data_IF_937794134457
#
_entry.id   IF_937794134457
#
_cell.length_a   1.000
_cell.length_b   1.000
_cell.length_c   1.000
_cell.angle_alpha   90.00
_cell.angle_beta   90.00
_cell.angle_gamma   90.00
#
_symmetry.space_group_name_H-M   'P 1'
#
loop_
_entity.id
_entity.type
_entity.pdbx_description
1 polymer ?
#
# COMPACT_ATOMS: atom_id res chain seq x y z
N UNK A 1 18.32 8.29 -0.73
CA UNK A 1 17.11 7.14 -0.53
C UNK A 1 16.14 7.36 -1.84
N UNK A 2 16.24 6.48 -3.29
CA UNK A 2 14.59 6.77 -3.41
C UNK A 2 14.31 5.35 -3.57
N UNK A 3 12.64 5.14 -3.48
CA UNK A 3 12.20 3.46 -3.79
C UNK A 3 11.65 3.69 -4.82
N UNK A 4 12.00 2.08 -4.88
CA UNK A 4 11.51 1.86 -6.42
C UNK A 4 9.76 1.66 -6.22
N UNK A 5 9.14 1.42 -7.47
CA UNK A 5 7.87 1.27 -7.58
C UNK A 5 7.49 0.40 -6.43
N UNK A 6 6.10 0.89 -5.65
CA UNK A 6 6.30 0.62 -4.08
C UNK A 6 5.30 -0.76 -4.09
N UNK A 7 5.20 -1.75 -5.35
CA UNK A 7 4.45 -3.14 -5.54
C UNK A 7 5.94 -4.35 -5.33
N UNK A 8 6.89 -3.20 -5.47
CA UNK A 8 8.28 -3.53 -5.02
C UNK A 8 8.98 -3.38 -4.06
N UNK A 9 8.22 -3.38 -2.99
CA UNK A 9 8.61 -2.84 -1.69
C UNK A 9 7.71 -3.85 -0.96
N UNK A 10 8.34 -5.17 -1.05
CA UNK A 10 7.16 -6.12 -0.06
C UNK A 10 7.23 -6.30 1.52
N UNK A 11 7.04 -7.53 2.00
CA UNK A 11 7.42 -7.15 3.69
C UNK A 11 8.44 -8.27 3.27
N UNK A 12 9.18 -8.83 2.35
CA UNK A 12 10.50 -9.62 1.92
C UNK A 12 11.29 -8.86 2.08
N UNK A 13 11.44 -7.73 1.95
CA UNK A 13 12.36 -7.19 0.78
C UNK A 13 13.36 -6.71 2.47
N UNK A 14 14.83 -6.66 2.51
CA UNK A 14 15.63 -6.80 3.67
C UNK A 14 14.76 -5.84 4.81
N UNK A 15 15.13 -4.65 4.81
CA UNK A 15 14.30 -3.53 5.06
C UNK A 15 13.23 -3.74 5.86
N UNK A 16 11.78 -4.16 5.28
CA UNK A 16 10.40 -4.28 6.01
C UNK A 16 10.69 -5.79 6.83
N UNK A 17 10.97 -6.88 6.37
CA UNK A 17 11.73 -7.87 6.87
C UNK A 17 12.43 -7.43 8.33
N UNK A 18 13.26 -6.96 8.20
CA UNK A 18 14.58 -6.21 9.67
C UNK A 18 13.91 -5.76 10.65
N UNK A 19 12.47 -4.82 9.93
CA UNK A 19 11.45 -4.24 10.40
C UNK A 19 10.68 -5.64 11.45
N UNK A 20 10.19 -6.28 10.49
CA UNK A 20 9.15 -6.99 10.95
C UNK A 20 9.97 -7.93 12.45
N UNK A 21 10.64 -8.52 11.86
CA UNK A 21 12.11 -9.14 13.34
C UNK A 21 11.96 -8.45 13.94
N UNK A 22 12.32 -7.47 14.23
CA UNK A 22 12.66 -6.40 15.38
C UNK A 22 11.42 -6.12 16.21
N UNK A 23 10.60 -5.66 15.33
CA UNK A 23 9.11 -5.72 15.89
C UNK A 23 8.72 -7.21 16.81
N UNK A 24 8.60 -8.37 16.46
CA UNK A 24 8.51 -9.18 17.50
C UNK A 24 9.37 -9.67 18.29
N UNK A 25 10.74 -9.33 17.86
CA UNK A 25 11.85 -9.29 19.06
C UNK A 25 11.47 -8.66 20.51
N UNK A 26 11.37 -7.56 20.25
CA UNK A 26 11.08 -6.13 20.86
C UNK A 26 9.98 -6.22 21.60
N UNK A 27 8.66 -6.95 21.08
CA UNK A 27 7.26 -7.13 22.09
C UNK A 27 7.54 -8.39 22.87
N UNK A 28 8.15 -9.63 21.63
CA UNK A 28 7.95 -10.54 22.75
C UNK A 28 9.40 -10.80 24.11
N UNK A 29 10.39 -9.94 24.13
CA UNK A 29 11.11 -9.89 25.13
C UNK A 29 10.29 -8.81 25.89
N UNK A 30 9.23 -8.45 25.64
CA UNK A 30 8.70 -7.41 27.12
C UNK A 30 7.56 -8.15 27.17
N UNK A 31 7.51 -9.00 26.88
CA UNK A 31 5.80 -10.48 26.86
C UNK A 31 4.75 -9.29 26.52
N UNK A 32 4.48 -8.99 25.75
CA UNK A 32 3.56 -8.32 25.00
C UNK A 32 3.24 -8.87 23.23
N UNK A 33 2.15 -8.63 22.95
CA UNK A 33 2.00 -9.41 21.44
C UNK A 33 2.41 -8.33 20.15
N UNK A 34 2.85 -9.31 18.97
CA UNK A 34 3.51 -8.35 17.95
C UNK A 34 2.54 -9.27 17.04
N UNK A 35 1.55 -8.21 16.33
CA UNK A 35 0.97 -8.19 15.09
C UNK A 35 1.41 -8.07 14.09
N UNK A 36 1.19 -8.48 13.06
CA UNK A 36 1.52 -8.73 11.75
C UNK A 36 -0.06 -7.91 10.47
N UNK A 37 0.32 -7.93 9.47
CA UNK A 37 0.07 -6.44 8.45
C UNK A 37 -0.91 -7.02 7.85
N UNK A 38 -1.64 -6.23 7.45
CA UNK A 38 -3.34 -6.30 6.39
C UNK A 38 -2.64 -7.24 5.87
N UNK A 39 -4.13 -7.45 5.08
CA UNK A 39 -4.33 -8.04 3.96
C UNK A 39 -5.44 -7.83 3.01
N UNK A 40 -5.55 -7.05 2.22
CA UNK A 40 -6.85 -6.01 1.64
C UNK A 40 -7.43 -6.62 0.53
N UNK A 41 -7.29 -7.68 0.44
CA UNK A 41 -8.01 -8.88 -0.98
C UNK A 41 -9.86 -8.53 -0.57
N UNK A 42 -10.16 -8.14 -1.80
CA UNK A 42 -11.79 -8.59 -1.57
C UNK A 42 -11.60 -9.32 -2.39
N UNK A 43 -12.40 -10.75 -2.39
CA UNK A 43 -12.33 -11.97 -3.29
C UNK A 43 -13.34 -11.75 -4.30
N UNK A 44 -12.29 -12.19 -5.36
CA UNK A 44 -13.21 -11.94 -7.24
C UNK A 44 -13.86 -12.70 -7.57
N UNK A 45 -15.35 -12.42 -6.94
CA UNK A 45 -16.27 -13.81 -7.78
C UNK A 45 -16.68 -14.15 -8.60
N UNK A 46 -16.52 -12.83 -9.86
CA UNK A 46 -16.43 -13.28 -11.27
C UNK A 46 -15.39 -13.65 -12.10
N UNK A 47 -14.17 -14.10 -11.37
CA UNK A 47 -12.91 -14.32 -11.88
C UNK A 47 -12.02 -15.48 -11.03
N UNK A 48 -12.23 -16.70 -11.11
CA UNK A 48 -11.89 -17.51 -10.11
C UNK A 48 -10.20 -17.80 -10.45
N UNK A 49 -10.17 -18.09 -11.31
CA UNK A 49 -8.84 -17.96 -11.39
C UNK A 49 -7.64 -16.60 -11.02
N UNK A 50 -7.90 -15.33 -11.31
CA UNK A 50 -7.42 -14.48 -10.44
C UNK A 50 -7.71 -14.18 -8.78
N UNK A 51 -8.68 -14.72 -8.38
CA UNK A 51 -9.30 -15.04 -7.50
C UNK A 51 -8.09 -15.85 -6.58
N UNK A 52 -7.97 -17.12 -7.10
CA UNK A 52 -7.37 -17.84 -6.63
C UNK A 52 -5.82 -17.66 -6.45
N UNK A 53 -5.23 -17.05 -7.61
CA UNK A 53 -3.71 -16.15 -7.90
C UNK A 53 -3.83 -15.09 -5.82
N UNK A 54 -4.94 -14.50 -5.97
CA UNK A 54 -5.12 -13.28 -4.74
C UNK A 54 -4.94 -14.04 -3.39
N UNK A 55 -5.72 -15.13 -3.43
CA UNK A 55 -6.15 -16.12 -2.08
C UNK A 55 -4.69 -16.35 -1.73
N UNK A 56 -3.80 -17.17 -2.90
CA UNK A 56 -2.57 -17.90 -2.56
C UNK A 56 -1.26 -16.49 -2.05
N UNK A 57 -1.78 -15.74 -2.44
CA UNK A 57 -1.13 -14.09 -2.16
C UNK A 57 -0.49 -14.02 -0.15
N UNK A 58 -2.29 -13.98 -0.37
CA UNK A 58 -2.92 -13.77 1.55
C UNK A 58 -2.27 -15.29 2.52
N UNK A 59 -2.59 -16.45 1.58
CA UNK A 59 -1.90 -17.59 2.22
C UNK A 59 -0.38 -17.17 2.68
N UNK A 60 0.35 -17.00 1.67
CA UNK A 60 1.58 -16.92 1.49
C UNK A 60 2.50 -15.86 2.41
N UNK A 61 1.46 -14.79 2.80
CA UNK A 61 1.85 -13.97 3.32
C UNK A 61 1.54 -13.85 4.88
N UNK A 62 0.10 -14.99 5.14
CA UNK A 62 -0.02 -15.06 6.38
C UNK A 62 0.72 -16.16 7.04
N UNK A 63 1.23 -16.99 6.58
CA UNK A 63 1.82 -18.20 6.60
C UNK A 63 3.63 -17.82 7.38
N UNK A 64 3.64 -16.55 6.32
CA UNK A 64 4.82 -16.21 6.73
C UNK A 64 5.43 -15.48 7.96
N UNK A 65 3.93 -14.57 8.50
CA UNK A 65 4.24 -13.74 9.42
C UNK A 65 3.66 -14.73 10.84
N UNK A 66 2.82 -15.90 10.50
CA UNK A 66 2.88 -16.88 11.89
C UNK A 66 4.30 -17.38 11.83
N UNK A 67 4.87 -17.83 10.83
CA UNK A 67 6.40 -18.71 11.24
C UNK A 67 7.29 -18.10 11.65
N UNK A 68 7.41 -16.65 11.46
CA UNK A 68 8.63 -15.47 11.78
C UNK A 68 7.82 -15.66 13.44
N UNK A 69 6.57 -15.21 14.35
CA UNK A 69 6.60 -15.13 15.49
C UNK A 69 5.69 -14.36 15.88
N UNK A 70 4.33 -14.03 14.84
CA UNK A 70 3.52 -13.14 14.75
C UNK A 70 2.40 -13.78 16.05
N UNK A 71 1.95 -12.66 16.19
CA UNK A 71 0.76 -13.76 17.49
C UNK A 71 -0.98 -13.09 16.57
N UNK A 72 -0.79 -12.92 15.78
CA UNK A 72 -2.30 -12.68 15.07
C UNK A 72 -1.55 -11.35 13.95
N UNK A 73 -2.86 -11.67 12.87
CA UNK A 73 -3.14 -10.98 11.96
C UNK A 73 -4.15 -9.94 11.32
N UNK A 74 -4.43 -8.99 10.38
CA UNK A 74 -5.17 -8.24 9.81
C UNK A 74 -5.63 -8.74 8.27
N UNK A 75 -7.19 -8.59 8.78
CA UNK A 75 -7.75 -8.86 6.59
C UNK A 75 -8.36 -8.06 6.77
N UNK A 76 -8.97 -7.33 5.54
CA UNK A 76 -10.15 -6.39 5.76
C UNK A 76 -11.24 -6.61 5.38
N UNK A 77 -11.45 -8.08 4.78
CA UNK A 77 -12.68 -8.85 3.96
C UNK A 77 -12.86 -10.05 5.01
N UNK A 78 -14.22 -10.30 5.67
CA UNK A 78 -14.57 -11.56 6.40
C UNK A 78 -14.43 -12.60 5.39
N UNK A 79 -14.26 -12.62 4.37
CA UNK A 79 -13.73 -13.70 3.07
C UNK A 79 -12.58 -14.51 3.36
N UNK A 80 -11.52 -13.62 4.14
CA UNK A 80 -10.21 -13.87 4.10
C UNK A 80 -10.38 -14.34 5.65
N UNK A 81 -11.07 -14.14 6.46
CA UNK A 81 -10.58 -15.02 7.87
C UNK A 81 -10.57 -16.29 7.46
N UNK A 82 -11.43 -17.13 7.07
CA UNK A 82 -10.57 -18.31 7.14
C UNK A 82 -9.44 -18.76 6.77
N UNK A 83 -8.70 -18.22 5.67
CA UNK A 83 -7.60 -18.43 5.12
C UNK A 83 -6.82 -17.72 6.55
N UNK A 84 -6.71 -17.17 6.65
CA UNK A 84 -5.94 -16.35 7.67
C UNK A 84 -5.68 -17.20 9.30
N UNK A 85 -6.90 -17.08 9.55
CA UNK A 85 -6.85 -18.38 10.34
C UNK A 85 -6.62 -20.03 10.39
N UNK A 86 -6.57 -20.18 9.47
CA UNK A 86 -5.75 -21.72 8.93
C UNK A 86 -4.39 -21.32 8.96
N UNK A 87 -3.95 -21.00 9.02
CA UNK A 87 -2.28 -20.67 8.99
C UNK A 87 -1.96 -20.38 10.23
N UNK A 88 -2.43 -19.51 10.84
CA UNK A 88 -2.41 -19.00 12.28
C UNK A 88 -2.65 -20.71 13.50
N UNK A 89 -3.69 -21.19 13.07
CA UNK A 89 -3.71 -22.70 13.69
C UNK A 89 -3.10 -23.38 13.05
N UNK A 90 -2.52 -23.51 12.24
CA UNK A 90 -1.18 -24.30 11.83
C UNK A 90 0.03 -24.55 12.38
N UNK A 91 0.48 -22.55 12.45
CA UNK A 91 1.86 -22.35 12.97
C UNK A 91 1.89 -22.27 14.57
N UNK A 92 0.82 -21.53 14.53
CA UNK A 92 0.45 -20.48 16.04
C UNK A 92 -0.52 -21.82 16.93
N UNK A 93 -0.15 -23.33 17.38
CA UNK A 93 -1.24 -24.01 17.71
C UNK A 93 -1.33 -23.48 19.49
N UNK A 94 -0.71 -22.45 19.87
CA UNK A 94 -0.74 -22.00 21.03
C UNK A 94 -1.68 -20.68 21.27
N UNK A 95 -2.32 -19.98 22.29
CA UNK A 95 -3.23 -18.68 21.77
C UNK A 95 -2.35 -17.48 21.60
N UNK A 96 -0.87 -17.81 22.11
CA UNK A 96 0.28 -16.44 21.25
C UNK A 96 1.27 -17.09 20.97
N UNK A 97 2.04 -16.31 20.69
CA UNK A 97 3.61 -16.79 20.02
C UNK A 97 4.44 -15.98 20.83
N UNK A 98 4.38 -15.21 22.15
CA UNK A 98 5.06 -14.41 23.03
C UNK A 98 6.33 -14.89 23.09
N UNK A 99 6.19 -16.82 24.09
CA UNK A 99 7.63 -17.20 24.07
C UNK A 99 8.49 -17.62 22.93
N UNK A 100 8.27 -16.82 21.76
CA UNK A 100 9.32 -16.81 20.82
C UNK A 100 10.37 -15.68 20.74
N UNK A 101 11.24 -15.49 21.95
CA UNK A 101 11.95 -14.22 21.74
C UNK A 101 13.40 -13.48 20.69
N UNK A 102 13.25 -14.79 19.65
CA UNK A 102 14.42 -14.61 18.70
C UNK A 102 15.87 -13.86 19.48
N UNK A 103 15.67 -14.83 20.28
CA UNK A 103 17.38 -14.05 20.77
C UNK A 103 18.29 -14.35 19.75
N UNK A 104 18.57 -14.74 18.73
CA UNK A 104 19.54 -14.94 17.81
C UNK A 104 19.41 -14.31 17.03
N UNK A 105 18.08 -13.23 16.38
CA UNK A 105 17.96 -12.11 15.49
C UNK A 105 18.83 -11.11 15.90
N UNK A 106 19.79 -10.80 15.52
CA UNK A 106 20.51 -9.13 15.38
C UNK A 106 20.27 -8.18 14.52
N UNK A 107 19.51 -7.06 14.66
CA UNK A 107 18.94 -6.21 13.16
C UNK A 107 19.79 -4.68 13.84
N UNK A 108 20.76 -3.93 13.17
CA UNK A 108 20.94 -3.16 13.20
C UNK A 108 20.28 -2.00 13.21
N UNK A 109 20.33 -0.51 12.75
CA UNK A 109 19.98 0.49 12.62
C UNK A 109 20.08 0.71 10.78
N UNK A 110 21.52 0.03 10.25
CA UNK A 110 21.65 -0.18 8.82
C UNK A 110 20.43 -1.18 8.31
N UNK A 111 20.32 -1.98 9.08
CA UNK A 111 19.29 -3.05 8.64
C UNK A 111 18.29 -2.32 7.99
N UNK A 112 17.74 -1.56 8.98
CA UNK A 112 16.23 -0.45 8.75
C UNK A 112 16.37 0.26 7.73
N UNK A 113 17.73 0.56 6.96
CA UNK A 113 17.55 1.62 6.16
C UNK A 113 18.39 1.09 4.63
N UNK A 114 18.27 -0.08 4.51
CA UNK A 114 18.36 -0.84 3.12
C UNK A 114 17.48 -0.38 2.07
N UNK A 115 17.91 0.21 1.30
CA UNK A 115 16.95 1.02 -0.07
C UNK A 115 16.67 -0.55 -0.92
N UNK A 116 15.19 -0.92 -0.34
CA UNK A 116 15.08 -2.04 -1.57
C UNK A 116 15.58 -1.86 -2.90
N UNK A 117 15.82 -3.11 -4.08
CA UNK A 117 16.65 -3.21 -5.03
C UNK A 117 15.21 -2.96 -5.85
N UNK A 118 15.40 -2.61 -6.57
CA UNK A 118 13.69 -2.45 -7.96
C UNK A 118 13.50 -1.63 -8.75
N UNK A 119 12.67 -1.22 -9.74
CA UNK A 119 12.72 -0.81 -10.85
C UNK A 119 11.60 0.19 -10.30
N UNK A 120 11.61 1.25 -11.33
CA UNK A 120 10.54 3.13 -11.33
C UNK A 120 10.14 2.76 -12.85
N UNK A 121 9.15 2.08 -12.51
CA UNK A 121 8.31 1.92 -13.82
C UNK A 121 7.20 2.97 -14.48
N UNK A 122 7.01 3.17 -16.14
CA UNK A 122 5.82 3.93 -16.28
C UNK A 122 4.20 3.63 -15.71
N UNK A 123 3.87 2.22 -15.74
CA UNK A 123 2.77 1.62 -15.11
C UNK A 123 2.82 2.21 -13.59
N UNK A 124 4.00 1.97 -12.78
CA UNK A 124 4.39 2.00 -11.18
C UNK A 124 3.59 3.43 -11.23
N UNK A 125 3.87 4.44 -12.03
CA UNK A 125 3.65 6.13 -12.20
C UNK A 125 2.26 6.13 -12.03
N UNK A 126 1.63 5.45 -13.24
CA UNK A 126 0.14 5.05 -13.70
C UNK A 126 -0.72 4.95 -12.52
N UNK A 127 -0.27 3.55 -11.87
CA UNK A 127 -1.01 2.99 -10.98
C UNK A 127 -0.75 3.88 -9.28
N UNK A 128 0.12 4.83 -9.35
CA UNK A 128 0.02 5.82 -8.14
C UNK A 128 -1.03 6.85 -8.60
N UNK A 129 -0.93 7.40 -9.64
CA UNK A 129 -1.81 8.37 -9.76
C UNK A 129 -3.40 8.00 -9.73
N UNK A 130 -3.73 6.65 -10.74
CA UNK A 130 -4.52 6.31 -10.94
C UNK A 130 -5.39 5.96 -9.28
N UNK A 131 -4.68 5.46 -7.97
CA UNK A 131 -5.06 4.57 -6.91
C UNK A 131 -5.44 5.64 -6.18
N UNK A 132 -4.52 7.00 -5.98
CA UNK A 132 -4.49 8.26 -5.03
C UNK A 132 -5.61 9.06 -5.48
N UNK A 133 -5.70 9.16 -6.70
CA UNK A 133 -6.95 9.91 -7.18
C UNK A 133 -8.52 9.07 -6.76
N UNK A 134 -8.41 8.08 -7.10
CA UNK A 134 -9.94 7.44 -7.05
C UNK A 134 -9.83 7.28 -5.70
N UNK A 135 -9.23 7.07 -4.87
CA UNK A 135 -9.30 7.18 -3.21
C UNK A 135 -9.66 8.00 -2.98
N UNK A 136 -8.64 9.49 -3.13
CA UNK A 136 -9.19 11.05 -2.83
C UNK A 136 -10.43 11.02 -3.32
N UNK A 137 -11.37 11.07 -4.42
CA UNK A 137 -12.29 11.25 -4.81
C UNK A 137 -12.93 10.70 -4.04
N UNK A 138 -13.29 9.69 -3.19
CA UNK A 138 -14.12 8.84 -2.94
C UNK A 138 -13.86 9.49 -1.14
N UNK A 139 -13.13 10.13 -1.10
CA UNK A 139 -12.59 10.25 0.35
C UNK A 139 -13.31 11.85 0.73
N UNK A 140 -13.17 12.54 -0.74
CA UNK A 140 -13.84 13.91 -0.95
C UNK A 140 -15.43 13.50 -1.13
N UNK A 141 -15.91 12.40 -0.89
CA UNK A 141 -17.18 12.50 -1.00
C UNK A 141 -17.68 11.67 0.55
N UNK A 142 -17.33 11.84 1.60
CA UNK A 142 -17.15 10.83 2.62
C UNK A 142 -16.70 9.48 3.38
N UNK A 143 -16.49 8.69 1.84
CA UNK A 143 -15.93 7.62 2.01
C UNK A 143 -14.57 7.27 2.37
N UNK A 144 -13.70 6.82 3.26
CA UNK A 144 -12.25 7.18 3.57
C UNK A 144 -11.96 5.06 3.63
N UNK A 145 -13.20 4.47 2.89
CA UNK A 145 -12.56 2.80 2.79
C UNK A 145 -13.28 2.42 1.84
N UNK A 146 -12.36 2.29 0.76
CA UNK A 146 -12.56 2.49 -0.92
C UNK A 146 -12.08 1.04 -1.65
N UNK A 147 -12.91 0.38 -2.34
CA UNK A 147 -12.85 -0.76 -3.32
C UNK A 147 -11.98 -0.33 -4.33
N UNK A 148 -10.83 -0.45 -4.50
CA UNK A 148 -10.69 0.09 -5.78
C UNK A 148 -9.56 -1.41 -6.16
N UNK A 149 -9.51 -1.85 -7.17
CA UNK A 149 -9.11 -3.15 -8.21
C UNK A 149 -9.21 -4.31 -6.68
N UNK A 150 -10.13 -4.20 -6.67
CA UNK A 150 -10.20 -5.28 -5.53
C UNK A 150 -9.59 -5.40 -4.52
N UNK A 151 -8.69 -4.50 -4.11
CA UNK A 151 -8.18 -4.09 -2.74
C UNK A 151 -9.19 -3.11 -2.00
N UNK A 152 -9.32 -3.02 -0.38
CA UNK A 152 -10.02 -2.68 0.62
C UNK A 152 -8.82 -1.33 1.15
N UNK A 153 -8.93 0.00 0.32
CA UNK A 153 -8.47 0.62 0.65
C UNK A 153 -8.19 1.84 1.62
N UNK A 154 -7.41 2.10 2.25
CA UNK A 154 -7.58 3.13 3.08
C UNK A 154 -6.72 4.63 2.68
N UNK A 155 -6.30 5.36 3.54
CA UNK A 155 -5.72 6.92 3.32
C UNK A 155 -4.21 6.46 3.35
N UNK A 156 -3.65 5.64 4.02
CA UNK A 156 -1.93 5.23 3.49
C UNK A 156 -1.81 4.52 2.32
N UNK A 157 -2.79 3.87 1.28
CA UNK A 157 -2.21 3.80 -0.41
C UNK A 157 -2.27 5.30 -0.98
N UNK A 158 -3.08 5.77 -0.12
CA UNK A 158 -2.94 7.24 -1.12
C UNK A 158 -2.10 8.39 -0.61
N UNK A 159 -1.63 8.08 0.43
CA UNK A 159 -0.11 8.59 1.26
C UNK A 159 0.69 8.27 0.34
N UNK A 160 1.12 6.83 -0.12
CA UNK A 160 2.17 6.02 -0.19
C UNK A 160 2.28 6.21 -1.62
N UNK A 161 1.35 6.30 -2.47
CA UNK A 161 1.30 6.90 -4.14
C UNK A 161 1.13 8.27 -4.60
N UNK A 162 0.91 9.70 -3.24
CA UNK A 162 1.10 10.97 -3.92
C UNK A 162 3.15 10.92 -3.41
N UNK A 163 3.15 10.35 -2.05
CA UNK A 163 4.84 10.39 -1.85
C UNK A 163 5.77 9.60 -2.69
N UNK A 164 5.35 8.71 -2.92
CA UNK A 164 6.20 8.04 -4.31
C UNK A 164 6.64 9.38 -5.33
N UNK A 165 5.27 9.74 -5.67
CA UNK A 165 5.28 10.59 -7.13
C UNK A 165 6.05 11.75 -6.40
N UNK A 166 5.81 12.36 -5.18
CA UNK A 166 6.92 13.80 -4.88
C UNK A 166 7.77 13.42 -5.00
N UNK A 167 8.84 12.24 -4.47
CA UNK A 167 9.70 12.06 -4.11
C UNK A 167 10.80 11.79 -5.60
N UNK A 168 10.20 10.87 -6.57
CA UNK A 168 10.46 10.83 -7.98
C UNK A 168 10.95 11.98 -8.67
N UNK A 169 9.62 12.94 -8.56
CA UNK A 169 10.07 14.53 -8.70
C UNK A 169 10.47 15.19 -8.44
N UNK A 170 10.81 15.22 -7.19
CA UNK A 170 11.89 16.37 -6.56
C UNK A 170 13.18 16.01 -6.41
N UNK A 171 13.71 14.45 -6.54
CA UNK A 171 15.16 13.86 -6.79
C UNK A 171 15.38 13.40 -7.84
N UNK A 172 14.71 13.99 -9.27
CA UNK A 172 15.27 13.70 -10.15
C UNK A 172 15.15 12.25 -10.99
N UNK A 173 14.81 11.24 -10.31
CA UNK A 173 14.13 10.26 -10.47
C UNK A 173 13.80 9.74 -12.27
N UNK A 174 14.45 8.50 -12.59
CA UNK A 174 14.02 8.05 -14.04
C UNK A 174 13.15 6.92 -14.04
N UNK A 175 12.37 6.59 -14.68
CA UNK A 175 11.76 5.37 -15.58
C UNK A 175 13.02 4.64 -15.72
N UNK A 176 12.49 3.17 -16.01
CA UNK A 176 13.35 1.85 -16.29
C UNK A 176 13.81 2.22 -17.96
N UNK A 177 12.75 3.02 -18.52
CA UNK A 177 13.66 3.10 -19.74
C UNK A 177 14.41 4.90 -20.17
N UNK A 178 14.32 5.38 -18.88
CA UNK A 178 15.49 6.43 -18.72
C UNK A 178 14.65 7.89 -19.22
N UNK A 179 13.64 7.82 -19.05
CA UNK A 179 12.51 9.42 -19.25
C UNK A 179 12.57 10.07 -17.78
N UNK A 180 12.59 11.16 -17.26
CA UNK A 180 12.93 11.86 -16.18
C UNK A 180 11.63 12.34 -15.96
N UNK A 181 11.50 11.66 -14.46
CA UNK A 181 9.84 11.86 -13.39
C UNK A 181 9.67 13.38 -13.50
N UNK A 182 9.26 14.02 -14.56
CA UNK A 182 8.97 16.03 -13.65
C UNK A 182 7.44 16.26 -13.51
N UNK A 183 6.97 17.05 -12.82
CA UNK A 183 5.69 17.48 -12.91
C UNK A 183 4.62 17.06 -14.75
N UNK A 184 6.05 17.27 -15.68
CA UNK A 184 5.05 17.47 -16.49
C UNK A 184 4.58 16.45 -17.29
N UNK A 185 5.42 15.37 -16.94
CA UNK A 185 5.76 14.01 -17.45
C UNK A 185 4.29 13.45 -16.62
N UNK A 186 3.70 13.68 -15.63
CA UNK A 186 2.81 13.59 -14.62
C UNK A 186 1.39 14.18 -14.87
N UNK A 187 1.83 15.46 -15.45
CA UNK A 187 0.45 15.97 -16.73
C UNK A 187 -0.21 15.57 -17.70
N UNK A 188 1.22 15.40 -18.54
CA UNK A 188 0.77 14.38 -19.57
C UNK A 188 0.70 12.79 -19.87
N UNK A 189 0.38 11.86 -18.49
CA UNK A 189 -0.40 11.08 -18.59
C UNK A 189 -1.72 10.89 -17.45
N UNK A 190 -1.95 12.04 -16.88
CA UNK A 190 -3.17 12.17 -16.36
C UNK A 190 -4.00 12.19 -16.90
N UNK A 191 -4.21 12.68 -18.73
CA UNK A 191 -5.73 12.94 -19.62
C UNK A 191 -6.22 11.08 -18.90
N UNK A 192 -4.83 10.25 -19.45
CA UNK A 192 -5.39 9.03 -19.87
C UNK A 192 -5.48 7.98 -18.73
N UNK A 193 -5.56 8.82 -17.33
CA UNK A 193 -5.47 7.93 -16.08
C UNK A 193 -6.74 8.42 -16.10
N UNK A 194 -7.14 9.46 -16.12
CA UNK A 194 -8.73 10.08 -15.48
C UNK A 194 -9.59 9.59 -16.80
N UNK A 195 -9.14 9.14 -18.12
CA UNK A 195 -9.87 8.56 -19.00
C UNK A 195 -10.37 7.15 -18.94
N UNK A 196 -9.35 6.22 -18.60
CA UNK A 196 -9.45 5.04 -17.51
C UNK A 196 -10.37 4.76 -16.87
N UNK A 197 -10.30 6.20 -15.76
CA UNK A 197 -11.34 5.75 -15.12
C UNK A 197 -12.92 5.98 -15.31
N UNK A 198 -12.67 7.01 -16.04
CA UNK A 198 -13.98 7.11 -16.46
C UNK A 198 -14.76 6.12 -17.35
N UNK A 199 -14.19 5.56 -17.89
CA UNK A 199 -14.59 4.24 -18.59
C UNK A 199 -15.15 3.42 -17.83
N UNK A 200 -14.30 2.88 -16.40
CA UNK A 200 -14.50 2.14 -15.52
C UNK A 200 -15.56 2.41 -14.73
N UNK A 201 -16.05 3.55 -14.54
CA UNK A 201 -17.28 4.39 -13.71
C UNK A 201 -18.16 4.41 -13.88
N UNK A 202 -18.35 4.56 -15.14
CA UNK A 202 -19.19 5.14 -16.35
C UNK A 202 -19.05 6.83 -16.22
N UNK A 203 -19.87 7.20 -17.46
CA UNK A 203 -19.25 8.79 -17.46
C UNK A 203 -20.38 9.78 -16.85
N UNK A 204 -21.80 9.22 -16.46
CA UNK A 204 -22.62 10.00 -15.64
C UNK A 204 -21.51 10.01 -14.10
N UNK A 205 -21.42 8.85 -13.32
CA UNK A 205 -20.88 8.18 -12.47
C UNK A 205 -19.35 9.57 -12.39
N UNK A 206 -18.80 9.69 -13.14
CA UNK A 206 -17.36 10.32 -13.19
C UNK A 206 -17.90 11.89 -13.12
N UNK A 207 -18.87 12.55 -13.83
CA UNK A 207 -18.90 13.64 -14.11
C UNK A 207 -19.92 13.76 -12.85
N UNK A 208 -20.72 13.16 -12.13
CA UNK A 208 -21.30 13.77 -10.71
C UNK A 208 -20.24 13.43 -9.25
N UNK A 209 -19.50 12.61 -9.96
CA UNK A 209 -18.38 12.19 -8.62
C UNK A 209 -17.05 13.78 -8.45
N UNK A 210 -16.13 13.31 -7.67
CA UNK A 210 -15.33 14.41 -7.44
C UNK A 210 -14.01 14.13 -7.90
N UNK A 211 -14.21 14.00 -8.87
CA UNK A 211 -12.61 12.88 -9.62
C UNK A 211 -11.66 13.97 -10.53
N UNK A 212 -12.45 15.40 -10.82
CA UNK A 212 -11.54 16.21 -10.94
C UNK A 212 -10.60 16.81 -10.25
N UNK A 213 -11.76 17.26 -9.25
CA UNK A 213 -11.13 17.57 -7.81
C UNK A 213 -10.09 17.16 -7.32
N UNK A 214 -10.53 15.58 -7.16
CA UNK A 214 -9.46 15.32 -6.56
C UNK A 214 -8.34 14.99 -7.46
N UNK A 215 -7.99 14.86 -8.38
CA UNK A 215 -7.34 15.19 -9.10
C UNK A 215 -6.26 16.43 -9.40
N UNK A 216 -6.78 17.45 -9.10
CA UNK A 216 -6.30 18.81 -9.41
C UNK A 216 -5.48 18.82 -7.99
N UNK A 217 -6.31 18.57 -6.73
CA UNK A 217 -5.54 18.56 -5.47
C UNK A 217 -4.21 17.17 -5.13
N UNK A 218 -4.51 16.37 -5.93
CA UNK A 218 -3.52 15.60 -6.05
C UNK A 218 -2.50 15.64 -6.39
N UNK A 219 -2.34 16.45 -7.41
CA UNK A 219 -1.76 17.21 -8.34
C UNK A 219 -0.71 18.05 -7.48
N UNK A 220 -1.56 19.06 -7.07
CA UNK A 220 -1.25 20.24 -6.02
C UNK A 220 -0.37 20.30 -5.15
N UNK A 221 -0.75 18.93 -4.07
CA UNK A 221 0.43 18.21 -3.04
C UNK A 221 2.00 17.70 -3.62
N UNK A 222 1.73 17.03 -5.31
CA UNK A 222 3.01 16.34 -5.69
C UNK A 222 3.69 17.27 -5.86
N UNK A 223 3.38 18.45 -6.57
CA UNK A 223 3.91 19.88 -6.96
C UNK A 223 4.26 20.76 -6.08
N UNK A 224 4.31 20.15 -4.73
CA UNK A 224 4.43 21.20 -3.63
C UNK A 224 5.89 21.12 -3.41
N UNK A 225 7.26 22.12 -3.70
CA UNK A 225 8.33 22.08 -3.24
C UNK A 225 8.75 21.37 -1.61
N UNK A 226 7.96 21.60 -0.54
CA UNK A 226 7.94 21.26 0.69
C UNK A 226 7.08 20.13 0.28
N UNK A 227 7.12 18.84 1.45
CA UNK A 227 6.23 17.84 1.57
C UNK A 227 5.50 17.98 2.39
N UNK A 228 4.15 17.40 1.65
CA UNK A 228 3.19 17.99 2.81
C UNK A 228 2.64 16.35 3.97
N UNK A 229 2.69 16.73 4.97
CA UNK A 229 2.90 15.76 5.91
C UNK A 229 1.95 14.78 5.59
N UNK A 230 0.48 15.14 5.72
CA UNK A 230 -0.62 14.30 5.31
C UNK A 230 -1.60 14.66 4.31
N UNK A 231 -1.91 13.61 3.45
CA UNK A 231 -3.01 14.44 2.34
C UNK A 231 -4.01 14.86 2.88
N UNK A 232 -4.68 14.12 3.79
CA UNK A 232 -5.55 14.26 4.80
C UNK A 232 -5.80 15.67 5.22
N UNK A 233 -4.76 16.47 5.57
CA UNK A 233 -5.08 17.83 6.01
C UNK A 233 -5.57 18.85 4.89
N UNK A 234 -4.71 18.96 3.89
CA UNK A 234 -5.53 20.11 2.47
C UNK A 234 -7.42 19.40 2.12
N UNK A 235 -7.30 18.04 2.24
CA UNK A 235 -8.28 17.14 1.69
C UNK A 235 -9.64 17.43 2.98
N UNK A 236 -9.50 18.08 3.89
CA UNK A 236 -10.28 18.37 5.29
C UNK A 236 -10.26 19.30 4.98
N UNK A 237 -10.58 20.30 4.70
CA UNK A 237 -10.03 21.82 4.14
C UNK A 237 -11.39 21.75 3.28
N UNK A 238 -11.72 20.89 2.20
CA UNK A 238 -12.80 20.43 0.96
C UNK A 238 -14.09 19.46 1.66
N UNK A 239 -14.25 18.77 2.66
CA UNK A 239 -15.02 18.63 3.18
C UNK A 239 -16.11 19.73 3.66
N UNK A 240 -17.40 19.18 3.59
CA UNK A 240 -18.44 19.96 4.17
C UNK A 240 -19.06 19.84 5.42
#
# INVERSE_FOLDING_TARGET
FVMPDRAEVTMTTHMMRSYSLLLIKTCHRREIHAMGGMAAQIPIKSDPEANAIALEKVRADKEREAKDGHDGTWVAHPGLVPIAKEEFDKYMPTPNQIFRKLEDVEITAADLLVVPEGHITEAGVRVNLDVGIQYMAAWLEGNGCVPIYNLMEDAATAEISRSQLWQWVHTGAKLDDGRPITPALLEEMLPDVLQRMKEMVGAERFAHGRYTEAADLFMEIIKKDSFTEFMTLPAYERLD
#
